data_IF_524373628407
#
_entry.id   IF_524373628407
#
_cell.length_a   1.000
_cell.length_b   1.000
_cell.length_c   1.000
_cell.angle_alpha   90.00
_cell.angle_beta   90.00
_cell.angle_gamma   90.00
#
_symmetry.space_group_name_H-M   'P 1'
#
loop_
_entity.id
_entity.type
_entity.pdbx_description
1 polymer ?
#
# COMPACT_ATOMS: atom_id res chain seq x y z
N UNK A 1 -22.60 -21.58 25.69
CA UNK A 1 -21.65 -20.61 25.90
C UNK A 1 -21.37 -20.33 24.15
N UNK A 2 -21.66 -18.99 24.00
CA UNK A 2 -21.65 -18.22 23.02
C UNK A 2 -20.19 -18.11 22.53
N UNK A 3 -19.64 -18.57 21.04
CA UNK A 3 -18.40 -18.91 20.71
C UNK A 3 -18.42 -17.30 20.02
N UNK A 4 -17.39 -16.30 21.13
CA UNK A 4 -17.28 -14.77 20.33
C UNK A 4 -16.52 -15.26 18.79
N UNK A 5 -17.32 -15.38 17.70
CA UNK A 5 -16.79 -14.84 16.54
C UNK A 5 -15.32 -14.31 16.79
N UNK A 6 -14.36 -14.89 16.75
CA UNK A 6 -13.45 -14.25 16.70
C UNK A 6 -13.45 -13.49 15.22
N UNK A 7 -13.97 -12.22 15.45
CA UNK A 7 -13.22 -11.41 13.81
C UNK A 7 -11.97 -11.78 13.53
N UNK A 8 -11.66 -12.78 12.73
CA UNK A 8 -9.94 -13.43 12.09
C UNK A 8 -10.08 -11.90 11.15
N UNK A 9 -8.91 -11.10 11.33
CA UNK A 9 -8.02 -10.44 10.39
C UNK A 9 -8.42 -11.53 8.93
N UNK A 10 -9.28 -11.52 8.12
CA UNK A 10 -9.36 -11.81 7.07
C UNK A 10 -8.67 -11.07 5.95
N UNK A 11 -7.33 -11.85 5.77
CA UNK A 11 -6.46 -11.56 4.77
C UNK A 11 -7.42 -11.17 3.09
N UNK A 12 -6.95 -10.54 2.56
CA UNK A 12 -7.85 -10.15 1.68
C UNK A 12 -7.08 -9.27 0.21
N UNK A 13 -6.58 -10.79 -0.15
CA UNK A 13 -5.84 -10.38 -1.55
C UNK A 13 -6.54 -9.73 -2.40
N UNK A 14 -5.97 -8.32 -2.58
CA UNK A 14 -6.48 -7.40 -3.82
C UNK A 14 -7.27 -7.84 -4.80
N UNK A 15 -8.47 -7.89 -5.20
CA UNK A 15 -8.79 -8.97 -6.13
C UNK A 15 -10.89 -9.41 -5.55
N UNK A 16 -11.33 -9.20 -4.45
CA UNK A 16 -12.24 -9.58 -3.53
C UNK A 16 -13.07 -8.78 -3.35
N UNK A 17 -13.58 -8.10 -4.15
CA UNK A 17 -14.79 -7.22 -3.34
C UNK A 17 -15.86 -8.06 -2.83
N UNK A 18 -16.13 -7.86 -1.88
CA UNK A 18 -17.49 -8.39 -0.98
C UNK A 18 -16.48 -8.67 0.60
N UNK A 19 -16.46 -7.86 1.37
CA UNK A 19 -16.89 -8.05 2.54
C UNK A 19 -17.06 -7.25 3.72
N UNK A 20 -18.10 -6.50 4.56
CA UNK A 20 -18.45 -6.14 5.69
C UNK A 20 -17.95 -6.27 7.04
N UNK A 21 -16.33 -6.10 7.33
CA UNK A 21 -15.67 -6.67 8.73
C UNK A 21 -13.97 -5.13 8.85
N UNK A 22 -14.37 -5.54 10.17
CA UNK A 22 -12.71 -4.35 10.33
C UNK A 22 -11.33 -4.58 10.06
N UNK A 23 -11.54 -3.92 8.35
CA UNK A 23 -10.26 -4.26 7.53
C UNK A 23 -9.11 -3.46 8.02
N UNK A 24 -7.77 -4.20 8.51
CA UNK A 24 -6.84 -3.80 8.13
C UNK A 24 -6.37 -2.23 6.81
N UNK A 25 -5.09 -2.23 7.10
CA UNK A 25 -4.47 -1.09 6.22
C UNK A 25 -5.13 -1.54 5.01
N UNK A 26 -5.57 -1.21 4.21
CA UNK A 26 -5.83 -1.75 2.66
C UNK A 26 -4.70 -2.24 1.58
N UNK A 27 -4.33 -3.39 1.34
CA UNK A 27 -3.50 -3.27 0.10
C UNK A 27 -2.82 -2.14 -0.46
N UNK A 28 -3.52 -1.96 -1.09
CA UNK A 28 -3.52 -1.01 -1.95
C UNK A 28 -3.11 0.21 -1.80
N UNK A 29 -3.30 0.91 -0.16
CA UNK A 29 -2.57 2.15 0.58
C UNK A 29 -1.28 2.11 0.82
N UNK A 30 -1.23 1.16 0.28
CA UNK A 30 0.76 0.20 0.44
C UNK A 30 1.64 0.64 -0.82
N UNK A 31 0.97 0.86 -1.85
CA UNK A 31 1.38 0.86 -3.02
C UNK A 31 2.32 2.06 -3.41
N UNK A 32 1.97 3.47 -3.22
CA UNK A 32 2.25 4.55 -2.63
C UNK A 32 2.89 5.37 -1.86
N UNK A 33 3.33 4.77 -0.42
CA UNK A 33 4.41 4.84 0.27
C UNK A 33 5.90 3.53 -0.14
N UNK A 34 5.68 2.79 -0.71
CA UNK A 34 6.48 1.82 -1.07
C UNK A 34 6.89 2.29 -2.41
N UNK A 35 5.88 3.27 -3.49
CA UNK A 35 6.87 3.78 -4.51
C UNK A 35 7.89 4.89 -3.92
N UNK A 36 6.89 5.60 -2.97
CA UNK A 36 7.72 6.94 -2.66
C UNK A 36 8.92 6.48 -1.87
N UNK A 37 9.02 5.13 -1.15
CA UNK A 37 10.17 5.33 -0.47
C UNK A 37 11.21 4.50 -1.27
N UNK A 38 10.63 3.59 -2.33
CA UNK A 38 11.74 3.53 -3.52
C UNK A 38 12.42 4.79 -4.20
N UNK A 39 11.89 5.93 -4.49
CA UNK A 39 11.73 7.43 -5.01
C UNK A 39 13.00 7.74 -4.06
N UNK A 40 13.06 7.66 -2.54
CA UNK A 40 14.05 8.53 -1.49
C UNK A 40 15.28 7.65 -1.50
N UNK A 41 15.28 6.46 -1.35
CA UNK A 41 16.25 5.74 -1.78
C UNK A 41 17.22 5.71 -2.77
N UNK A 42 17.08 6.83 -3.82
CA UNK A 42 17.36 7.03 -5.29
C UNK A 42 16.82 6.23 -6.52
N UNK A 43 15.73 5.45 -5.82
CA UNK A 43 15.25 4.59 -7.01
C UNK A 43 15.67 3.22 -7.42
N UNK A 44 16.44 2.79 -5.90
CA UNK A 44 16.62 1.10 -5.71
C UNK A 44 17.09 1.00 -4.44
N UNK A 45 16.22 -0.64 -3.34
CA UNK A 45 16.10 -0.66 -2.27
C UNK A 45 16.40 -2.31 -2.01
N UNK A 46 16.71 -2.70 -1.40
CA UNK A 46 17.00 -3.90 -0.77
C UNK A 46 15.43 -3.78 -0.53
N UNK A 47 14.42 -4.94 -0.88
CA UNK A 47 13.20 -5.75 -0.08
C UNK A 47 13.25 -5.19 1.47
N UNK A 48 14.02 -6.22 2.18
CA UNK A 48 13.80 -6.02 3.05
C UNK A 48 13.66 -4.84 4.74
N UNK A 49 14.75 -3.64 3.67
CA UNK A 49 15.09 -2.01 4.09
C UNK A 49 14.02 -1.41 3.67
N UNK A 50 13.05 -1.44 2.58
CA UNK A 50 12.42 -0.58 1.74
C UNK A 50 10.43 -1.32 2.41
N UNK A 51 10.64 -2.04 2.64
CA UNK A 51 9.19 -3.01 3.65
C UNK A 51 9.61 -2.28 5.10
N UNK A 52 10.54 -2.38 5.70
CA UNK A 52 11.04 -1.94 7.06
C UNK A 52 10.70 -0.24 7.08
N UNK A 53 11.13 0.66 6.08
CA UNK A 53 10.89 2.23 5.79
C UNK A 53 9.31 2.32 5.87
N UNK A 54 8.70 1.83 4.59
CA UNK A 54 7.21 1.97 4.59
C UNK A 54 6.40 1.48 5.72
N UNK A 55 6.75 0.68 6.56
CA UNK A 55 6.37 0.24 7.58
C UNK A 55 6.43 1.67 8.66
N UNK A 56 7.17 2.12 8.84
CA UNK A 56 7.52 3.34 10.06
C UNK A 56 6.86 4.61 9.23
N UNK A 57 6.58 4.77 7.85
CA UNK A 57 5.59 5.97 7.27
C UNK A 57 4.56 6.00 7.34
N UNK A 58 3.98 4.71 7.44
CA UNK A 58 2.53 4.60 7.34
C UNK A 58 1.77 4.46 9.10
N UNK A 59 0.86 4.80 9.28
CA UNK A 59 -0.11 4.88 10.22
C UNK A 59 -1.03 3.39 10.39
N UNK A 60 -0.28 2.78 10.83
CA UNK A 60 -0.47 1.25 10.94
C UNK A 60 -1.76 0.50 12.01
N UNK A 61 -2.68 -0.07 11.81
CA UNK A 61 -3.69 -0.34 13.18
C UNK A 61 -2.93 -1.46 13.58
N UNK A 62 -3.38 -1.94 15.21
CA UNK A 62 -3.22 -3.00 16.01
C UNK A 62 -3.87 -4.24 15.23
N UNK A 63 -4.28 -4.31 14.54
CA UNK A 63 -4.62 -5.45 13.79
C UNK A 63 -3.42 -5.61 12.34
N UNK A 64 -2.62 -4.40 11.74
CA UNK A 64 -1.93 -4.18 11.23
C UNK A 64 -0.43 -5.30 11.79
N UNK A 65 -0.64 -5.38 13.25
CA UNK A 65 0.42 -5.69 13.64
C UNK A 65 0.11 -7.20 14.21
N UNK A 66 -0.77 -7.90 13.46
CA UNK A 66 -1.03 -8.91 14.56
C UNK A 66 -0.57 -9.77 13.25
N UNK A 67 0.26 -11.17 14.38
CA UNK A 67 0.70 -12.42 13.39
C UNK A 67 -0.01 -13.16 13.24
N UNK A 68 0.14 -13.30 11.58
CA UNK A 68 -0.79 -14.42 10.40
C UNK A 68 -0.04 -15.98 10.93
N UNK A 69 -1.09 -16.76 10.82
CA UNK A 69 -0.88 -17.81 11.29
C UNK A 69 0.65 -18.91 10.84
N UNK A 70 1.08 -17.69 9.28
CA UNK A 70 1.96 -18.47 8.72
C UNK A 70 3.21 -18.01 9.77
N UNK A 71 2.90 -17.04 10.78
CA UNK A 71 4.41 -16.66 11.48
C UNK A 71 4.83 -14.92 10.76
N UNK A 72 3.66 -14.57 10.10
CA UNK A 72 4.40 -13.48 9.43
C UNK A 72 3.63 -12.32 9.60
N UNK A 73 3.87 -10.98 9.95
CA UNK A 73 3.39 -9.94 10.32
C UNK A 73 2.12 -9.18 9.46
N UNK A 74 1.07 -9.07 9.60
CA UNK A 74 0.03 -8.53 8.27
C UNK A 74 0.38 -7.35 7.54
N UNK A 75 0.70 -6.31 8.18
CA UNK A 75 1.65 -5.25 7.28
C UNK A 75 2.84 -5.59 6.73
N UNK A 76 3.38 -6.32 7.04
CA UNK A 76 4.82 -7.10 6.08
C UNK A 76 4.20 -7.83 4.84
N UNK A 77 3.21 -8.29 5.52
CA UNK A 77 2.89 -9.17 4.10
C UNK A 77 1.87 -8.27 3.20
N UNK A 78 1.25 -7.56 3.87
CA UNK A 78 0.47 -6.89 2.73
C UNK A 78 1.07 -5.60 1.84
N UNK A 79 2.67 -5.32 2.18
CA UNK A 79 3.90 -4.71 1.58
C UNK A 79 3.75 -5.57 0.56
N UNK A 80 4.22 -6.93 1.01
CA UNK A 80 4.80 -7.88 0.08
C UNK A 80 3.77 -8.28 -1.61
N UNK A 81 2.79 -7.76 -1.00
CA UNK A 81 1.41 -8.14 -1.81
C UNK A 81 1.44 -6.85 -2.84
N UNK A 82 1.56 -5.64 -2.47
CA UNK A 82 1.92 -4.50 -2.72
C UNK A 82 3.08 -4.26 -4.04
N UNK A 83 4.13 -5.13 -3.85
CA UNK A 83 5.28 -5.30 -4.61
C UNK A 83 4.81 -6.33 -5.69
N UNK A 84 4.13 -7.20 -5.60
CA UNK A 84 3.94 -8.23 -6.60
C UNK A 84 2.83 -7.62 -7.86
N UNK A 85 1.95 -6.89 -7.16
CA UNK A 85 1.43 -6.06 -8.13
C UNK A 85 1.73 -4.64 -8.87
N UNK A 86 2.75 -4.15 -8.18
CA UNK A 86 3.56 -2.90 -8.94
C UNK A 86 4.67 -3.83 -10.18
N UNK A 87 5.11 -5.24 -9.41
CA UNK A 87 5.38 -5.77 -10.39
C UNK A 87 5.12 -6.37 -11.53
N UNK A 88 3.70 -7.17 -11.49
CA UNK A 88 2.95 -7.38 -12.55
C UNK A 88 2.12 -6.41 -13.47
N UNK A 89 1.71 -5.21 -12.77
CA UNK A 89 2.02 -3.85 -13.78
C UNK A 89 3.09 -2.90 -14.54
N UNK A 90 4.40 -3.24 -14.04
CA UNK A 90 5.31 -2.84 -14.69
C UNK A 90 5.97 -1.47 -13.73
N UNK A 91 5.72 -1.13 -12.54
CA UNK A 91 5.87 0.23 -11.92
C UNK A 91 7.07 -0.29 -11.05
N UNK A 92 7.26 -1.92 -10.84
CA UNK A 92 8.38 -1.49 -9.94
C UNK A 92 9.07 -3.16 -11.03
N UNK A 93 10.36 -3.45 -10.96
CA UNK A 93 11.12 -4.44 -11.71
C UNK A 93 12.32 -5.12 -9.84
N UNK A 94 12.11 -6.40 -9.93
CA UNK A 94 12.87 -6.98 -9.46
C UNK A 94 14.51 -7.68 -9.79
N UNK A 95 15.71 -6.49 -8.89
CA UNK A 95 16.93 -7.55 -9.78
C UNK A 95 17.41 -8.61 -8.49
N UNK A 96 18.03 -9.34 -9.27
CA UNK A 96 19.18 -9.83 -8.18
C UNK A 96 19.41 -9.38 -6.52
N UNK A 97 19.28 -10.30 -6.17
CA UNK A 97 19.59 -10.33 -4.55
C UNK A 97 18.76 -9.54 -3.91
N UNK A 98 17.47 -9.87 -4.02
CA UNK A 98 16.41 -9.08 -3.20
C UNK A 98 16.51 -7.89 -3.60
N UNK A 99 16.75 -6.88 -4.17
CA UNK A 99 16.96 -5.36 -4.69
C UNK A 99 15.55 -5.25 -5.25
N UNK A 100 14.99 -4.16 -5.03
CA UNK A 100 13.68 -3.76 -5.57
C UNK A 100 13.58 -2.65 -6.18
N UNK A 101 13.64 -1.84 -7.64
CA UNK A 101 13.92 -1.21 -8.38
C UNK A 101 12.80 -0.45 -9.12
N UNK A 102 12.59 0.74 -8.96
CA UNK A 102 11.15 1.72 -9.36
C UNK A 102 11.65 1.73 -10.72
N UNK A 103 10.61 1.53 -11.47
CA UNK A 103 11.32 2.21 -13.28
C UNK A 103 10.05 3.10 -13.19
N UNK A 104 10.59 3.73 -14.64
CA UNK A 104 9.84 5.24 -15.00
C UNK A 104 8.71 5.26 -14.91
N UNK A 105 8.11 4.16 -15.50
CA UNK A 105 6.18 4.49 -15.12
C UNK A 105 5.94 4.57 -13.67
N UNK A 106 6.33 3.67 -13.13
CA UNK A 106 6.37 3.55 -11.40
C UNK A 106 6.45 5.10 -10.82
N UNK A 107 7.59 6.03 -11.14
CA UNK A 107 7.82 7.10 -10.75
C UNK A 107 6.63 7.82 -11.54
N UNK A 108 6.31 7.86 -12.93
CA UNK A 108 5.24 8.86 -13.29
C UNK A 108 4.40 8.49 -12.42
N UNK A 109 3.55 7.12 -12.39
CA UNK A 109 2.05 6.81 -11.63
C UNK A 109 2.19 7.51 -10.52
N UNK A 110 3.16 7.47 -9.86
CA UNK A 110 3.42 7.95 -7.80
C UNK A 110 3.15 9.65 -8.41
N UNK A 111 3.87 10.34 -9.52
CA UNK A 111 3.74 11.51 -9.76
C UNK A 111 2.51 12.06 -10.17
N UNK A 112 1.33 11.13 -10.99
CA UNK A 112 -0.16 11.25 -11.11
C UNK A 112 -0.54 11.27 -10.27
N UNK A 113 -0.50 9.85 -9.41
CA UNK A 113 -1.33 9.76 -8.48
C UNK A 113 -1.05 10.80 -7.03
N UNK A 114 -0.28 11.14 -6.67
CA UNK A 114 0.10 12.58 -5.94
C UNK A 114 0.00 13.87 -6.22
N UNK A 115 0.26 14.25 -8.15
CA UNK A 115 -0.22 15.09 -8.76
C UNK A 115 -2.02 15.20 -8.49
N UNK A 116 -2.64 14.04 -8.95
CA UNK A 116 -4.41 14.27 -8.60
C UNK A 116 -5.09 14.92 -7.76
N UNK A 117 -3.81 14.42 -6.18
CA UNK A 117 -4.49 14.42 -5.13
C UNK A 117 -4.18 16.57 -5.39
N UNK A 118 -3.33 17.05 -6.14
CA UNK A 118 -3.53 18.82 -6.09
C UNK A 118 -4.53 19.03 -6.85
N UNK A 119 -5.39 18.40 -7.70
CA UNK A 119 -6.28 18.86 -8.56
C UNK A 119 -8.02 18.38 -7.93
N UNK A 120 -8.34 18.37 -7.08
CA UNK A 120 -9.45 18.52 -6.07
C UNK A 120 -9.33 19.36 -5.35
N UNK A 121 -9.12 21.01 -5.64
CA UNK A 121 -9.81 21.23 -5.10
C UNK A 121 -9.23 23.34 -5.00
N UNK A 122 -9.68 24.02 -5.53
CA UNK A 122 -10.10 25.12 -4.97
C UNK A 122 -11.14 26.20 -6.16
N UNK A 123 -12.11 26.35 -6.02
CA UNK A 123 -13.30 27.20 -6.90
C UNK A 123 -14.10 27.04 -8.18
N UNK A 124 -15.40 27.67 -7.35
CA UNK A 124 -16.21 27.94 -6.56
C UNK A 124 -17.77 27.86 -6.12
N UNK A 125 -17.94 27.81 -5.07
CA UNK A 125 -19.29 27.84 -5.14
C UNK A 125 -19.76 29.28 -4.70
N UNK A 126 -20.48 30.10 -5.98
CA UNK A 126 -21.20 30.86 -5.20
C UNK A 126 -21.91 31.52 -6.95
N UNK A 127 -23.19 31.23 -6.87
CA UNK A 127 -23.74 32.03 -8.46
C UNK A 127 -25.28 32.12 -7.78
N UNK A 128 -25.38 32.78 -7.37
CA UNK A 128 -26.78 33.36 -6.99
C UNK A 128 -28.16 33.08 -8.31
N UNK A 129 -28.93 32.62 -8.29
CA UNK A 129 -30.07 32.36 -9.27
C UNK A 129 -31.13 33.64 -8.71
N UNK A 130 -31.30 34.35 -9.70
CA UNK A 130 -32.23 35.84 -9.89
C UNK A 130 -33.67 35.29 -9.90
#
# INVERSE_FOLDING_TARGET
MKRKKRNKAVFIPDGTEEGKGEYGTLGKEYDAPLLKTLIDFGGEGKACEVIEEVGKEMDLKEVDYEELNSGEIVWKNNVRWASDRLKKVGLLDKLRGGIWRITEEGRNYYKDENGKTKMRGKGSKSGIEI
#
